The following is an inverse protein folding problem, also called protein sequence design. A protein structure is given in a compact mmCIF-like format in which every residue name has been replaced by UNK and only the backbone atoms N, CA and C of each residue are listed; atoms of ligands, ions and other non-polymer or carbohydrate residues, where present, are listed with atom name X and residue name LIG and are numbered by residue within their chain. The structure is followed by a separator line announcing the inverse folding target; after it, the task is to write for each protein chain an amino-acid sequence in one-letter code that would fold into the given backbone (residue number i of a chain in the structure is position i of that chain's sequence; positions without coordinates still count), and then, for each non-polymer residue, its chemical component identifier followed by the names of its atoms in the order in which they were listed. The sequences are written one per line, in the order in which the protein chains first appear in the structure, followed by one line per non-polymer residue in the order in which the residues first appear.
data_IF_043764931932
#
_entry.id   IF_043764931932
#
_cell.length_a   1.000
_cell.length_b   1.000
_cell.length_c   1.000
_cell.angle_alpha   90.00
_cell.angle_beta   90.00
_cell.angle_gamma   90.00
#
_symmetry.space_group_name_H-M   'P 1'
#
loop_
_entity.id
_entity.type
_entity.pdbx_description
1 polymer ?
#
# COMPACT_ATOMS: atom_id res chain seq x y z
N UNK A 1 14.93 5.61 -16.24
CA UNK A 1 15.10 5.18 -15.72
C UNK A 1 15.74 3.39 -16.61
N UNK A 2 17.00 2.57 -16.83
CA UNK A 2 17.13 2.19 -17.68
C UNK A 2 17.87 0.85 -16.74
N UNK A 3 17.49 -0.54 -16.89
CA UNK A 3 18.34 -1.50 -16.31
C UNK A 3 19.11 -2.33 -17.27
N UNK A 4 19.88 -2.98 -16.85
CA UNK A 4 20.54 -3.54 -17.48
C UNK A 4 20.90 -4.09 -19.15
N UNK A 5 20.93 -2.83 -19.64
CA UNK A 5 20.50 -1.95 -20.60
C UNK A 5 21.71 -1.21 -21.19
N UNK A 6 22.32 -1.41 -22.25
CA UNK A 6 23.25 -0.44 -23.56
C UNK A 6 22.61 0.73 -24.03
N UNK A 7 23.40 1.79 -24.26
CA UNK A 7 22.57 2.66 -25.32
C UNK A 7 22.78 2.48 -26.71
N UNK A 8 24.24 1.60 -26.70
CA UNK A 8 25.00 1.03 -28.00
C UNK A 8 24.75 -0.56 -27.53
N UNK A 9 24.83 -1.34 -28.10
CA UNK A 9 24.52 -3.10 -27.69
C UNK A 9 25.70 -3.60 -28.20
N UNK A 10 25.94 -3.67 -29.34
CA UNK A 10 27.39 -3.84 -30.09
C UNK A 10 28.54 -2.93 -29.65
N UNK A 11 29.71 -3.55 -29.08
CA UNK A 11 30.94 -2.74 -28.86
C UNK A 11 31.55 -1.96 -30.10
N UNK A 12 31.67 -0.71 -29.89
CA UNK A 12 32.52 0.27 -30.81
C UNK A 12 33.12 1.20 -30.46
N UNK A 13 34.32 1.63 -30.85
CA UNK A 13 35.66 1.99 -30.44
C UNK A 13 36.05 1.78 -28.61
N UNK A 14 35.89 2.51 -28.20
CA UNK A 14 35.90 2.43 -26.23
C UNK A 14 34.42 2.86 -26.12
N UNK A 15 33.49 2.41 -26.85
CA UNK A 15 32.40 1.82 -25.96
C UNK A 15 31.91 0.69 -25.86
N UNK A 16 32.32 0.31 -24.82
CA UNK A 16 31.74 -1.48 -24.28
C UNK A 16 30.04 -1.92 -24.68
N UNK A 17 30.80 -2.90 -24.99
CA UNK A 17 29.11 -3.71 -25.06
C UNK A 17 29.38 -5.58 -25.71
N UNK A 18 28.80 -6.05 -26.11
CA UNK A 18 28.61 -7.21 -26.73
C UNK A 18 29.69 -7.47 -28.14
N UNK A 19 31.09 -8.01 -28.09
CA UNK A 19 31.42 -8.64 -29.15
C UNK A 19 31.28 -8.64 -30.24
N UNK A 20 31.45 -8.11 -31.42
CA UNK A 20 30.51 -8.11 -32.61
C UNK A 20 30.90 -8.83 -33.29
N UNK A 21 31.95 -10.06 -33.22
CA UNK A 21 32.06 -11.00 -33.76
C UNK A 21 30.68 -12.39 -32.88
N UNK A 22 30.97 -12.55 -31.68
CA UNK A 22 30.02 -13.16 -30.82
C UNK A 22 28.72 -12.77 -31.41
N UNK A 23 28.16 -11.48 -31.64
CA UNK A 23 26.87 -10.77 -32.14
C UNK A 23 26.44 -11.68 -33.22
N UNK A 24 27.41 -11.25 -34.32
CA UNK A 24 27.52 -11.78 -35.42
C UNK A 24 26.73 -13.28 -35.59
N UNK A 25 28.23 -13.88 -34.88
CA UNK A 25 27.78 -15.57 -34.45
C UNK A 25 26.14 -16.06 -34.07
N UNK A 26 25.39 -14.96 -32.89
CA UNK A 26 24.48 -15.22 -32.56
C UNK A 26 22.98 -15.16 -33.50
N UNK A 27 23.32 -14.25 -34.18
CA UNK A 27 22.51 -13.85 -35.33
C UNK A 27 22.30 -14.53 -36.59
N UNK A 28 23.08 -15.22 -36.56
CA UNK A 28 23.24 -16.54 -37.69
C UNK A 28 22.75 -17.45 -37.06
N UNK A 29 23.10 -18.25 -35.69
CA UNK A 29 22.59 -18.82 -35.23
C UNK A 29 20.75 -18.91 -35.11
N UNK A 30 20.17 -17.56 -35.10
CA UNK A 30 18.83 -17.58 -34.71
C UNK A 30 18.54 -17.44 -36.58
N UNK A 31 19.01 -17.04 -37.33
CA UNK A 31 18.65 -17.75 -38.45
C UNK A 31 18.77 -19.26 -39.38
N UNK A 32 19.72 -19.85 -38.31
CA UNK A 32 19.87 -21.45 -38.84
C UNK A 32 18.43 -21.83 -37.84
N UNK A 33 18.98 -21.54 -36.52
CA UNK A 33 17.74 -22.64 -35.68
C UNK A 33 17.83 -21.42 -34.16
N UNK A 34 16.58 -20.78 -34.67
CA UNK A 34 15.99 -19.65 -33.66
C UNK A 34 15.60 -20.41 -31.96
N UNK A 35 14.89 -21.87 -32.08
CA UNK A 35 14.58 -22.16 -30.66
C UNK A 35 15.91 -22.73 -29.96
N UNK A 36 17.10 -23.27 -30.35
CA UNK A 36 18.43 -23.35 -30.07
C UNK A 36 19.15 -22.60 -29.74
N UNK A 37 19.35 -21.12 -30.83
CA UNK A 37 19.39 -19.91 -30.26
C UNK A 37 18.88 -19.15 -29.11
N UNK A 38 17.46 -19.00 -28.79
CA UNK A 38 16.79 -18.76 -27.48
C UNK A 38 16.89 -19.71 -25.95
N UNK A 39 17.40 -20.60 -26.48
CA UNK A 39 17.82 -21.46 -25.21
C UNK A 39 19.54 -21.17 -24.97
N UNK A 40 19.73 -21.11 -25.86
CA UNK A 40 21.33 -20.38 -25.58
C UNK A 40 21.46 -19.00 -24.54
N UNK A 41 20.82 -18.08 -25.33
CA UNK A 41 20.07 -16.60 -25.14
C UNK A 41 19.40 -16.51 -23.22
N UNK A 42 18.64 -17.50 -23.24
CA UNK A 42 18.00 -18.09 -21.91
C UNK A 42 19.51 -17.71 -20.81
N UNK A 43 20.06 -19.04 -21.16
CA UNK A 43 21.12 -19.13 -20.37
C UNK A 43 22.40 -18.16 -20.51
N UNK A 44 22.51 -17.37 -21.25
CA UNK A 44 23.88 -16.03 -21.03
C UNK A 44 22.43 -15.33 -20.11
N UNK A 45 21.42 -14.61 -20.10
CA UNK A 45 21.07 -13.72 -19.08
C UNK A 45 20.85 -14.53 -17.72
N UNK A 46 21.16 -15.91 -17.57
CA UNK A 46 21.18 -16.44 -15.80
C UNK A 46 22.87 -16.33 -15.57
N UNK A 47 23.59 -16.17 -16.54
CA UNK A 47 24.89 -16.26 -16.59
C UNK A 47 25.20 -15.43 -15.44
N UNK A 48 26.03 -15.70 -14.00
CA UNK A 48 26.58 -14.95 -13.17
C UNK A 48 25.41 -14.83 -11.90
N UNK A 49 24.39 -15.74 -12.19
CA UNK A 49 23.75 -15.66 -10.99
C UNK A 49 24.43 -16.44 -10.20
N UNK A 50 24.09 -16.42 -9.26
CA UNK A 50 24.50 -17.36 -7.80
C UNK A 50 22.98 -18.63 -7.90
N UNK A 51 22.22 -18.18 -8.14
CA UNK A 51 20.94 -18.95 -8.95
C UNK A 51 20.51 -19.58 -10.69
N UNK A 52 21.58 -19.73 -11.09
CA UNK A 52 21.17 -19.43 -12.47
C UNK A 52 19.81 -20.92 -13.01
N UNK A 53 19.99 -21.98 -12.35
CA UNK A 53 19.14 -23.22 -12.75
C UNK A 53 17.74 -22.64 -12.23
N UNK A 54 17.32 -21.59 -11.04
CA UNK A 54 16.32 -21.53 -10.54
C UNK A 54 15.88 -20.45 -11.26
N UNK A 55 16.50 -19.00 -11.67
CA UNK A 55 15.68 -17.78 -13.03
C UNK A 55 15.56 -19.11 -14.28
N UNK A 56 16.57 -19.44 -14.64
CA UNK A 56 16.76 -20.67 -16.16
C UNK A 56 14.50 -21.00 -16.01
N UNK A 57 14.69 -22.02 -14.86
CA UNK A 57 13.29 -21.90 -14.79
C UNK A 57 12.47 -21.40 -14.83
N UNK A 58 12.11 -20.32 -14.33
CA UNK A 58 11.56 -19.17 -14.31
C UNK A 58 11.02 -18.58 -15.87
N UNK A 59 12.40 -18.32 -16.23
CA UNK A 59 12.36 -18.10 -17.49
C UNK A 59 11.33 -18.93 -18.65
N UNK A 60 11.56 -20.26 -18.51
CA UNK A 60 10.73 -21.05 -19.46
C UNK A 60 9.55 -21.19 -19.41
N UNK A 61 9.30 -21.20 -18.31
CA UNK A 61 7.57 -20.93 -17.48
C UNK A 61 6.93 -20.02 -18.64
N UNK A 62 7.57 -18.97 -18.66
CA UNK A 62 6.88 -17.20 -19.46
C UNK A 62 7.09 -17.46 -21.14
N UNK A 63 8.39 -18.42 -21.09
CA UNK A 63 8.52 -18.39 -22.87
C UNK A 63 7.69 -18.21 -23.84
N UNK A 64 7.97 -17.61 -24.68
CA UNK A 64 6.69 -17.90 -25.73
C UNK A 64 7.35 -17.89 -27.01
N UNK A 65 6.91 -18.54 -27.99
CA UNK A 65 8.12 -18.76 -29.52
C UNK A 65 7.74 -17.67 -30.01
N UNK A 66 8.33 -16.49 -30.23
CA UNK A 66 8.31 -15.42 -31.19
C UNK A 66 8.34 -16.26 -32.81
N UNK A 67 8.02 -15.46 -33.60
CA UNK A 67 8.12 -15.77 -34.80
C UNK A 67 9.66 -15.09 -35.52
N UNK A 68 10.44 -16.34 -36.13
CA UNK A 68 11.75 -15.49 -35.95
C UNK A 68 11.91 -14.45 -37.12
N UNK A 69 11.14 -13.99 -37.95
CA UNK A 69 11.00 -12.70 -38.50
C UNK A 69 11.07 -11.43 -37.39
N UNK A 70 10.51 -11.71 -36.74
CA UNK A 70 10.42 -10.47 -34.92
C UNK A 70 11.56 -10.83 -34.43
N UNK A 71 12.28 -11.51 -34.16
CA UNK A 71 13.96 -12.14 -33.70
C UNK A 71 14.65 -11.87 -34.34
N UNK A 72 14.90 -11.45 -35.58
CA UNK A 72 15.89 -11.18 -36.53
C UNK A 72 15.43 -9.43 -37.15
N UNK A 73 14.36 -9.00 -36.74
CA UNK A 73 14.10 -7.37 -36.95
C UNK A 73 14.75 -7.05 -35.65
N UNK A 74 14.51 -7.88 -34.07
CA UNK A 74 15.00 -7.04 -33.06
C UNK A 74 16.46 -7.27 -33.00
N UNK A 75 16.88 -8.33 -33.73
CA UNK A 75 18.60 -8.41 -33.65
C UNK A 75 19.47 -7.02 -34.22
N UNK A 76 18.35 -7.16 -35.72
CA UNK A 76 18.89 -5.61 -36.38
C UNK A 76 18.64 -4.18 -35.37
N UNK A 77 17.95 -3.81 -35.19
CA UNK A 77 17.70 -3.08 -34.19
C UNK A 77 19.25 -2.74 -33.23
N UNK A 78 19.22 -4.21 -32.52
CA UNK A 78 20.13 -4.18 -31.42
C UNK A 78 21.90 -3.73 -32.05
N UNK A 79 21.62 -4.29 -33.04
CA UNK A 79 23.07 -4.15 -34.15
C UNK A 79 23.36 -2.46 -34.83
N UNK A 80 22.18 -1.69 -34.89
CA UNK A 80 21.98 -0.39 -35.71
C UNK A 80 22.01 0.37 -34.33
N UNK A 81 21.25 0.73 -33.54
CA UNK A 81 20.52 1.49 -32.60
C UNK A 81 21.66 1.92 -31.69
N UNK A 82 22.01 3.67 -32.17
CA UNK A 82 23.43 4.38 -31.72
C UNK A 82 21.99 5.42 -29.91
N UNK A 83 21.61 4.71 -29.51
CA UNK A 83 21.35 6.28 -28.48
C UNK A 83 22.46 6.67 -27.22
N UNK A 84 23.98 6.87 -27.52
CA UNK A 84 24.69 7.54 -26.83
C UNK A 84 24.46 8.75 -26.47
N UNK A 85 24.41 9.79 -28.09
CA UNK A 85 23.91 10.65 -28.07
C UNK A 85 23.07 11.59 -27.51
N UNK A 86 22.17 10.38 -27.06
CA UNK A 86 21.10 11.15 -26.78
C UNK A 86 20.75 11.31 -24.79
N UNK A 87 21.61 10.45 -24.72
CA UNK A 87 21.91 10.13 -22.80
C UNK A 87 21.96 11.56 -22.50
N UNK A 88 22.68 12.35 -22.82
CA UNK A 88 23.21 13.74 -22.41
C UNK A 88 22.16 14.53 -22.25
N UNK A 89 20.78 14.17 -23.48
CA UNK A 89 19.79 15.12 -24.02
C UNK A 89 18.67 15.04 -22.81
N UNK A 90 18.25 14.25 -22.41
CA UNK A 90 17.55 13.57 -21.43
C UNK A 90 17.54 14.58 -20.01
N UNK A 91 16.24 15.18 -20.26
CA UNK A 91 15.85 16.62 -19.35
C UNK A 91 15.99 16.07 -17.74
N UNK A 92 14.56 14.87 -17.37
CA UNK A 92 14.52 14.15 -16.83
C UNK A 92 15.65 13.89 -15.69
N UNK A 93 15.19 13.72 -14.41
CA UNK A 93 16.55 12.42 -14.24
C UNK A 93 17.17 11.15 -14.30
N UNK A 94 17.84 10.74 -14.66
CA UNK A 94 18.24 9.22 -15.02
C UNK A 94 19.04 8.31 -13.87
N UNK A 95 18.20 6.84 -14.13
CA UNK A 95 19.00 5.78 -12.99
C UNK A 95 19.56 4.85 -14.20
N UNK A 96 20.55 4.59 -14.22
CA UNK A 96 21.11 3.25 -14.80
C UNK A 96 21.32 2.05 -13.66
N UNK A 97 20.72 1.45 -13.60
CA UNK A 97 21.13 -0.05 -12.83
C UNK A 97 21.70 -1.28 -13.75
N UNK A 98 22.80 -1.24 -13.20
CA UNK A 98 24.07 -2.34 -14.19
C UNK A 98 24.27 -3.54 -13.03
N UNK A 99 24.01 -5.05 -13.91
CA UNK A 99 24.77 -6.07 -12.71
C UNK A 99 26.31 -6.50 -12.84
N UNK A 100 26.79 -6.46 -11.81
CA UNK A 100 28.25 -6.45 -12.27
C UNK A 100 28.48 -8.05 -13.13
N UNK A 101 27.70 -9.01 -12.37
CA UNK A 101 27.73 -10.37 -13.76
C UNK A 101 27.18 -10.31 -14.90
N UNK A 102 26.52 -9.36 -15.13
CA UNK A 102 25.69 -9.69 -16.69
C UNK A 102 26.48 -10.05 -17.64
N UNK A 103 26.57 -11.31 -18.65
CA UNK A 103 27.18 -11.43 -19.13
C UNK A 103 26.60 -11.03 -21.10
N UNK A 104 25.58 -10.31 -20.86
CA UNK A 104 24.99 -9.35 -22.01
C UNK A 104 25.37 -7.99 -21.76
N UNK A 105 25.71 -7.37 -21.03
CA UNK A 105 26.09 -6.15 -20.64
C UNK A 105 27.53 -5.64 -19.76
N UNK A 106 28.52 -5.19 -19.94
CA UNK A 106 29.66 -5.61 -19.47
C UNK A 106 29.59 -4.26 -18.38
N UNK A 107 29.64 -5.00 -17.27
CA UNK A 107 30.07 -3.50 -16.30
C UNK A 107 31.31 -2.68 -16.10
N UNK A 108 31.92 -3.03 -17.31
CA UNK A 108 32.50 -1.43 -17.98
C UNK A 108 31.86 -0.38 -18.39
N UNK A 109 30.66 -0.61 -18.72
CA UNK A 109 29.80 0.19 -19.02
C UNK A 109 29.63 1.66 -18.53
N UNK A 110 29.56 1.37 -16.93
CA UNK A 110 29.55 2.01 -15.74
C UNK A 110 29.99 3.26 -16.10
N UNK A 111 31.39 2.89 -16.22
CA UNK A 111 32.52 4.01 -16.50
C UNK A 111 31.70 5.24 -17.80
N UNK A 112 31.51 4.04 -19.12
CA UNK A 112 31.25 5.13 -19.99
C UNK A 112 30.09 5.62 -20.00
N UNK A 113 28.99 5.12 -19.47
CA UNK A 113 28.04 6.21 -18.80
C UNK A 113 28.16 7.54 -17.85
N UNK A 114 28.81 7.08 -16.86
CA UNK A 114 29.24 8.19 -15.86
C UNK A 114 29.92 9.08 -16.69
N UNK A 115 31.11 8.94 -17.68
CA UNK A 115 31.87 9.79 -18.21
C UNK A 115 30.72 10.52 -19.62
N UNK A 116 29.85 9.87 -20.16
CA UNK A 116 28.67 10.50 -21.03
C UNK A 116 27.97 11.55 -20.63
N UNK A 117 27.25 11.86 -18.90
CA UNK A 117 26.30 12.12 -18.60
C UNK A 117 27.04 12.67 -17.11
N UNK A 118 28.11 12.47 -16.83
CA UNK A 118 28.92 12.96 -15.92
C UNK A 118 28.57 14.29 -15.31
N UNK A 119 28.18 15.27 -16.35
CA UNK A 119 27.99 16.97 -15.79
C UNK A 119 26.15 17.15 -15.26
N UNK A 120 25.67 15.95 -15.54
CA UNK A 120 24.59 15.94 -14.60
C UNK A 120 23.85 15.47 -13.88
N UNK A 121 23.78 17.25 -12.96
CA UNK A 121 23.73 16.36 -11.25
C UNK A 121 22.30 15.61 -10.87
N UNK A 122 21.62 15.32 -12.25
CA UNK A 122 20.23 14.69 -11.86
C UNK A 122 20.42 13.19 -12.42
N UNK A 123 21.95 12.48 -12.84
CA UNK A 123 21.99 11.35 -13.05
C UNK A 123 22.85 10.25 -12.52
N UNK A 124 21.71 9.34 -12.17
CA UNK A 124 23.04 8.11 -11.36
C UNK A 124 23.34 7.00 -11.90
N UNK A 125 24.51 6.13 -11.75
CA UNK A 125 24.71 4.80 -12.19
C UNK A 125 25.29 4.47 -11.29
N UNK A 126 23.97 2.90 -10.87
CA UNK A 126 23.92 2.07 -9.80
C UNK A 126 24.72 0.76 -9.99
N UNK A 127 25.53 -0.10 -9.67
CA UNK A 127 25.83 -1.58 -9.84
C UNK A 127 25.69 -2.61 -8.95
N UNK A 128 25.06 -3.79 -8.99
CA UNK A 128 24.14 -4.37 -8.48
C UNK A 128 25.35 -5.61 -8.28
N UNK A 129 25.98 -5.90 -7.53
CA UNK A 129 27.11 -7.20 -6.92
C UNK A 129 26.28 -8.17 -7.44
N UNK A 130 26.93 -9.37 -7.72
CA UNK A 130 26.49 -10.88 -8.27
C UNK A 130 25.50 -10.88 -8.34
N UNK A 131 24.73 -10.19 -9.13
CA UNK A 131 23.45 -10.11 -10.65
C UNK A 131 23.96 -10.73 -11.76
N UNK A 132 22.74 -10.94 -12.22
CA UNK A 132 22.51 -11.48 -13.31
C UNK A 132 21.83 -10.41 -14.59
N UNK A 133 22.20 -10.62 -15.89
CA UNK A 133 21.42 -9.57 -16.77
C UNK A 133 19.53 -9.36 -16.12
N UNK A 134 19.16 -10.45 -15.74
CA UNK A 134 17.87 -10.39 -15.13
C UNK A 134 17.82 -10.39 -13.57
N UNK A 135 18.23 -9.25 -13.74
CA UNK A 135 18.30 -7.99 -12.01
C UNK A 135 17.23 -8.26 -11.58
N UNK A 136 15.82 -7.38 -12.55
CA UNK A 136 14.47 -8.09 -11.60
C UNK A 136 14.40 -8.83 -10.68
N UNK A 137 14.60 -10.75 -11.29
CA UNK A 137 14.27 -11.67 -10.79
C UNK A 137 15.13 -12.25 -9.95
N UNK A 138 16.45 -11.23 -9.87
CA UNK A 138 18.18 -12.16 -9.67
C UNK A 138 18.29 -11.40 -8.13
N UNK A 139 18.15 -9.94 -8.33
CA UNK A 139 17.94 -9.10 -6.96
C UNK A 139 17.24 -8.14 -6.56
N UNK A 140 16.33 -8.63 -6.47
CA UNK A 140 14.58 -8.09 -6.94
C UNK A 140 14.75 -6.48 -5.83
N UNK A 141 15.16 -6.88 -4.07
CA UNK A 141 15.53 -6.13 -3.48
C UNK A 141 16.70 -5.08 -3.05
N UNK A 142 17.88 -5.32 -3.88
CA UNK A 142 18.61 -4.93 -4.04
C UNK A 142 18.34 -3.43 -4.97
N UNK A 143 17.79 -3.93 -6.51
CA UNK A 143 17.52 -2.91 -7.37
C UNK A 143 16.08 -2.35 -7.02
N UNK A 144 15.26 -2.53 -5.99
CA UNK A 144 14.29 -1.86 -5.18
C UNK A 144 14.52 -0.61 -4.36
N UNK A 145 15.54 -1.04 -3.36
CA UNK A 145 16.45 -0.06 -2.98
C UNK A 145 17.17 0.53 -3.96
N UNK A 146 17.74 0.31 -4.67
CA UNK A 146 18.86 1.46 -5.91
C UNK A 146 17.65 2.56 -6.43
N UNK A 147 16.43 2.17 -6.50
CA UNK A 147 15.64 2.46 -7.14
C UNK A 147 14.91 3.56 -6.45
N UNK A 148 14.96 3.23 -4.84
CA UNK A 148 14.58 4.09 -3.62
C UNK A 148 14.99 5.46 -3.62
N UNK A 149 17.04 5.16 -3.10
CA UNK A 149 17.29 5.78 -3.06
C UNK A 149 17.32 7.07 -4.36
N UNK A 150 17.66 6.76 -5.19
CA UNK A 150 17.46 7.81 -6.20
C UNK A 150 16.58 8.63 -6.72
N UNK A 151 15.04 7.60 -6.36
CA UNK A 151 14.03 8.64 -6.35
C UNK A 151 13.93 9.30 -4.94
N UNK A 152 14.48 9.31 -4.21
CA UNK A 152 14.85 10.15 -3.00
C UNK A 152 15.82 11.51 -2.75
N UNK A 153 16.94 10.92 -3.86
CA UNK A 153 17.59 11.74 -4.13
C UNK A 153 17.07 12.72 -5.38
N UNK A 154 16.99 12.52 -6.49
CA UNK A 154 16.42 13.49 -7.52
C UNK A 154 14.85 14.21 -6.83
N UNK A 155 14.56 14.16 -5.92
CA UNK A 155 13.33 15.17 -5.32
C UNK A 155 11.91 14.41 -5.91
N UNK A 156 12.13 13.58 -6.90
CA UNK A 156 10.82 12.64 -7.38
C UNK A 156 10.26 12.06 -6.42
N UNK A 157 10.60 11.32 -5.65
CA UNK A 157 10.06 10.82 -4.05
C UNK A 157 10.29 12.11 -3.51
N UNK A 158 8.99 13.23 -3.63
CA UNK A 158 8.89 14.09 -3.18
C UNK A 158 8.98 12.83 -1.50
N UNK A 159 9.70 13.43 -0.16
CA UNK A 159 9.27 12.15 1.10
C UNK A 159 8.19 12.82 1.33
N UNK A 160 6.72 11.80 1.07
CA UNK A 160 5.93 11.77 1.27
C UNK A 160 5.67 12.84 2.96
N UNK A 161 5.25 13.16 3.54
CA UNK A 161 5.18 13.51 4.87
C UNK A 161 4.95 11.97 4.84
N UNK A 162 5.80 11.40 5.82
CA UNK A 162 4.98 10.20 6.99
C UNK A 162 4.29 10.70 7.18
N UNK A 163 3.19 11.01 6.96
CA UNK A 163 1.72 11.80 8.17
C UNK A 163 2.32 10.35 8.88
N UNK A 164 3.40 10.49 9.97
CA UNK A 164 3.62 9.63 10.75
C UNK A 164 2.02 10.59 11.55
N UNK A 165 1.53 9.69 11.14
CA UNK A 165 0.34 9.81 12.36
C UNK A 165 0.69 8.28 13.35
N UNK A 166 1.43 9.61 14.26
CA UNK A 166 2.06 8.50 15.24
C UNK A 166 1.20 8.44 16.28
N UNK A 167 0.00 8.34 16.02
CA UNK A 167 -1.31 8.18 17.10
C UNK A 167 -0.74 7.07 18.27
N UNK A 168 -0.58 7.64 19.51
CA UNK A 168 -0.59 6.92 20.20
C UNK A 168 -1.43 5.41 20.81
N UNK A 169 -1.16 4.50 20.39
CA UNK A 169 -1.68 3.35 20.46
C UNK A 169 -2.74 3.33 21.79
N UNK A 170 -1.91 3.76 22.89
CA UNK A 170 -2.38 3.68 24.50
C UNK A 170 -3.15 5.08 24.62
N UNK A 171 -3.38 5.90 23.49
CA UNK A 171 -4.02 6.79 23.83
C UNK A 171 -5.05 6.92 23.38
N UNK A 172 -5.16 6.02 22.36
CA UNK A 172 -6.34 5.87 21.48
C UNK A 172 -7.42 4.53 22.16
N UNK A 173 -6.83 3.70 23.01
CA UNK A 173 -7.14 2.72 23.37
C UNK A 173 -7.77 2.92 24.86
N UNK A 174 -6.89 4.48 25.61
CA UNK A 174 -7.36 4.82 26.91
C UNK A 174 -8.72 5.84 26.42
N UNK A 175 -9.03 6.43 25.30
CA UNK A 175 -10.08 7.51 24.76
C UNK A 175 -11.34 6.76 24.74
N UNK A 176 -10.70 5.53 23.59
CA UNK A 176 -12.27 4.70 23.60
C UNK A 176 -12.99 3.96 24.35
N UNK A 177 -11.94 3.16 25.16
CA UNK A 177 -12.11 2.64 27.04
C UNK A 177 -13.32 3.69 27.74
N UNK A 178 -12.92 4.73 27.43
CA UNK A 178 -13.52 5.65 28.73
C UNK A 178 -14.87 5.78 27.57
N UNK A 179 -15.28 5.99 26.11
CA UNK A 179 -16.16 6.34 25.55
C UNK A 179 -17.47 5.21 25.74
N UNK A 180 -17.00 3.99 26.31
CA UNK A 180 -17.33 2.26 25.91
C UNK A 180 -18.87 3.08 26.17
N UNK A 181 -19.24 2.89 26.98
CA UNK A 181 -20.98 3.31 27.37
C UNK A 181 -21.69 3.87 27.17
N UNK A 182 -20.96 5.01 26.14
CA UNK A 182 -21.78 6.00 26.13
C UNK A 182 -21.85 6.28 24.23
N UNK A 183 -21.14 5.79 23.91
CA UNK A 183 -20.40 5.51 22.35
C UNK A 183 -21.59 5.32 21.41
N UNK A 184 -22.35 3.92 21.65
CA UNK A 184 -23.44 3.37 20.71
C UNK A 184 -24.73 4.79 20.55
N UNK A 185 -24.93 5.39 21.89
CA UNK A 185 -25.96 6.55 21.68
C UNK A 185 -25.78 7.83 20.31
N UNK A 186 -24.28 7.73 19.99
CA UNK A 186 -23.88 8.81 18.75
C UNK A 186 -23.60 8.57 17.74
N UNK A 187 -23.01 7.13 18.01
CA UNK A 187 -22.42 6.64 16.70
C UNK A 187 -23.23 6.22 15.63
N UNK A 188 -24.04 7.07 14.67
CA UNK A 188 -25.23 6.79 13.70
C UNK A 188 -24.24 6.81 12.42
N UNK A 189 -23.08 7.02 12.36
CA UNK A 189 -22.26 6.93 11.00
C UNK A 189 -21.43 5.57 11.24
N UNK A 190 -21.27 5.60 12.36
CA UNK A 190 -20.37 4.01 12.22
C UNK A 190 -21.31 2.30 12.45
N UNK A 191 -22.75 2.42 12.58
CA UNK A 191 -24.02 1.76 12.15
C UNK A 191 -24.17 1.74 10.33
N UNK A 192 -24.50 3.20 10.41
CA UNK A 192 -24.48 3.14 8.80
C UNK A 192 -23.87 2.63 8.01
N UNK A 193 -22.40 3.01 8.21
CA UNK A 193 -21.47 2.64 7.37
C UNK A 193 -20.81 0.62 7.66
N UNK A 194 -21.32 0.38 8.99
CA UNK A 194 -21.20 -0.96 9.23
C UNK A 194 -22.49 -1.80 8.15
N UNK A 195 -23.74 -1.38 8.77
CA UNK A 195 -25.21 -2.00 7.81
C UNK A 195 -24.68 -2.23 6.24
N UNK A 196 -23.75 -1.06 5.91
CA UNK A 196 -23.52 -1.44 4.37
C UNK A 196 -22.17 -1.92 3.95
N UNK A 197 -21.15 -2.34 5.02
CA UNK A 197 -20.52 -3.61 4.97
C UNK A 197 -20.90 -4.34 5.17
N UNK A 198 -22.17 -4.87 6.39
CA UNK A 198 -22.15 -6.17 6.75
C UNK A 198 -23.18 -6.26 4.86
N UNK A 199 -23.86 -5.83 4.07
CA UNK A 199 -24.44 -5.94 3.13
C UNK A 199 -23.55 -6.71 1.50
N UNK A 200 -22.77 -5.62 1.84
CA UNK A 200 -21.16 -6.66 1.03
C UNK A 200 -21.40 -7.89 0.93
N UNK A 201 -21.45 -8.62 2.00
CA UNK A 201 -21.07 -10.06 2.23
C UNK A 201 -22.29 -10.80 1.94
N UNK A 202 -23.62 -10.14 1.30
CA UNK A 202 -24.28 -11.06 0.50
C UNK A 202 -23.97 -11.56 -0.54
N UNK A 203 -22.52 -10.80 -1.30
CA UNK A 203 -22.28 -11.68 -2.80
C UNK A 203 -21.14 -12.94 -2.07
N UNK A 204 -21.00 -13.02 -0.79
CA UNK A 204 -19.59 -14.46 -0.61
C UNK A 204 -20.79 -15.63 -0.16
N UNK A 205 -20.12 -16.30 -0.63
CA UNK A 205 -21.08 -17.98 -0.59
C UNK A 205 -20.11 -18.75 0.90
N UNK A 206 -19.29 -17.96 1.25
CA UNK A 206 -18.57 -19.08 1.97
C UNK A 206 -19.49 -19.11 3.44
N UNK A 207 -19.20 -20.44 4.16
CA UNK A 207 -19.39 -20.69 5.33
C UNK A 207 -17.93 -20.74 6.49
N UNK A 208 -18.06 -19.67 6.89
CA UNK A 208 -16.47 -19.33 7.85
C UNK A 208 -17.01 -20.20 9.28
N UNK A 209 -16.33 -20.96 9.29
CA UNK A 209 -15.98 -21.51 11.00
C UNK A 209 -15.43 -20.56 11.96
N UNK A 210 -15.35 -19.58 11.68
CA UNK A 210 -14.16 -18.58 12.51
C UNK A 210 -14.57 -17.59 11.68
N UNK A 211 -15.35 -16.27 12.42
CA UNK A 211 -15.63 -14.79 12.00
C UNK A 211 -14.88 -14.11 13.11
N UNK A 212 -13.49 -13.31 12.67
CA UNK A 212 -13.04 -12.20 13.56
C UNK A 212 -14.03 -10.49 13.68
N UNK A 213 -14.26 -10.19 14.16
CA UNK A 213 -14.60 -8.78 14.11
C UNK A 213 -13.87 -7.99 14.80
N UNK A 214 -12.92 -7.41 13.84
CA UNK A 214 -11.65 -6.62 14.05
C UNK A 214 -12.21 -4.97 14.49
N UNK A 215 -11.43 -4.75 15.76
CA UNK A 215 -11.82 -3.01 16.22
C UNK A 215 -13.67 -3.84 16.65
N UNK A 216 -14.33 -4.51 17.15
CA UNK A 216 -15.27 -4.82 17.27
C UNK A 216 -15.74 -3.93 18.33
N UNK A 217 -15.70 -2.81 18.91
CA UNK A 217 -15.98 -1.60 20.02
C UNK A 217 -17.04 -2.39 20.64
N UNK A 218 -17.88 -2.05 21.45
CA UNK A 218 -18.95 -2.31 22.09
C UNK A 218 -19.60 -3.63 21.55
N UNK A 219 -19.04 -4.21 20.31
CA UNK A 219 -20.14 -5.55 19.71
C UNK A 219 -21.44 -5.31 19.17
N UNK A 220 -21.57 -4.37 18.70
CA UNK A 220 -22.82 -3.59 18.34
C UNK A 220 -22.79 -4.96 16.90
N UNK A 221 -21.81 -5.43 16.64
CA UNK A 221 -22.70 -5.79 14.83
C UNK A 221 -21.90 -7.55 15.38
N UNK A 222 -22.33 -8.11 16.69
CA UNK A 222 -21.83 -9.39 17.01
C UNK A 222 -23.44 -10.24 16.68
N UNK A 223 -24.49 -9.86 17.00
CA UNK A 223 -25.49 -9.82 17.04
C UNK A 223 -26.05 -10.39 15.48
N UNK A 224 -25.92 -9.60 14.48
CA UNK A 224 -25.89 -9.31 13.39
C UNK A 224 -24.77 -10.69 12.27
N UNK A 225 -23.77 -10.67 12.82
CA UNK A 225 -22.83 -11.97 12.49
C UNK A 225 -22.98 -13.41 12.39
N UNK A 226 -23.65 -13.46 14.05
CA UNK A 226 -23.87 -14.58 14.58
C UNK A 226 -25.24 -15.23 13.79
N UNK A 227 -26.15 -14.41 13.58
CA UNK A 227 -27.41 -14.31 12.83
C UNK A 227 -27.09 -14.92 11.55
N UNK A 228 -26.23 -14.17 11.04
CA UNK A 228 -25.84 -14.59 9.34
C UNK A 228 -25.08 -16.02 9.54
N UNK A 229 -23.81 -15.98 10.56
CA UNK A 229 -22.82 -16.97 10.38
C UNK A 229 -23.28 -17.96 11.64
N UNK A 230 -24.72 -18.83 12.11
CA UNK A 230 -24.76 -19.32 13.18
C UNK A 230 -23.58 -20.37 13.58
N UNK A 231 -22.85 -21.33 12.73
CA UNK A 231 -22.74 -22.52 13.50
C UNK A 231 -20.81 -22.00 13.40
N UNK A 232 -20.52 -20.49 13.24
CA UNK A 232 -18.80 -19.65 13.21
C UNK A 232 -18.68 -19.80 15.23
N UNK A 233 -17.55 -19.95 15.22
CA UNK A 233 -16.72 -19.12 16.54
C UNK A 233 -16.82 -17.82 16.01
N UNK A 234 -17.46 -16.86 16.84
CA UNK A 234 -17.49 -15.26 17.33
C UNK A 234 -16.18 -15.15 17.53
N UNK A 235 -14.95 -14.13 17.58
CA UNK A 235 -13.86 -13.37 17.92
C UNK A 235 -13.70 -12.30 18.29
N UNK A 236 -14.87 -11.51 18.97
CA UNK A 236 -14.28 -9.82 19.04
C UNK A 236 -13.13 -9.60 19.69
N UNK A 237 -12.44 -8.43 18.97
CA UNK A 237 -11.30 -8.27 19.25
C UNK A 237 -10.85 -6.38 18.86
N UNK A 238 -10.74 -5.91 19.95
CA UNK A 238 -10.22 -4.30 19.89
C UNK A 238 -9.24 -3.53 21.20
N UNK A 239 -8.40 -2.72 20.43
CA UNK A 239 -7.39 -2.24 21.33
C UNK A 239 -7.92 -1.67 22.62
N UNK A 240 -9.00 -1.39 23.13
CA UNK A 240 -9.95 -0.83 23.96
C UNK A 240 -10.18 -1.34 24.47
N UNK A 241 -9.76 -1.88 26.14
CA UNK A 241 -9.96 -2.76 27.40
C UNK A 241 -11.86 -2.20 27.58
N UNK A 242 -11.90 -1.40 27.58
CA UNK A 242 -13.22 -0.70 28.42
C UNK A 242 -14.43 -1.25 27.02
N UNK A 243 -13.90 -0.77 26.08
CA UNK A 243 -14.43 -1.31 24.62
C UNK A 243 -15.29 -2.91 24.62
N UNK A 244 -13.75 -3.60 24.92
CA UNK A 244 -13.70 -5.82 24.92
C UNK A 244 -15.34 -5.77 25.91
N UNK A 245 -14.73 -4.93 27.56
CA UNK A 245 -15.16 -5.28 28.49
C UNK A 245 -16.77 -5.08 28.61
N UNK A 246 -16.82 -3.75 27.88
CA UNK A 246 -18.57 -3.97 27.59
C UNK A 246 -19.11 -4.86 26.69
N UNK A 247 -18.54 -4.91 25.41
CA UNK A 247 -18.73 -6.15 24.23
C UNK A 247 -19.66 -7.19 25.10
N UNK A 248 -18.18 -7.66 26.16
CA UNK A 248 -18.43 -9.10 26.95
C UNK A 248 -19.78 -9.34 27.82
N UNK A 249 -20.26 -7.90 28.55
CA UNK A 249 -21.54 -7.60 28.86
C UNK A 249 -22.72 -7.86 28.73
N UNK A 250 -22.60 -7.58 26.72
CA UNK A 250 -23.96 -7.32 26.25
C UNK A 250 -24.13 -9.65 25.75
N UNK A 251 -22.78 -9.75 25.40
CA UNK A 251 -22.33 -11.05 24.63
C UNK A 251 -23.48 -11.97 24.01
N UNK A 252 -23.14 -12.82 23.52
CA UNK A 252 -23.99 -13.80 22.84
C UNK A 252 -23.32 -14.89 23.23
N UNK A 253 -23.75 -16.38 22.64
CA UNK A 253 -23.38 -17.65 22.86
C UNK A 253 -22.43 -17.83 22.05
N UNK A 254 -21.41 -18.58 22.40
CA UNK A 254 -20.16 -18.69 21.33
C UNK A 254 -19.54 -17.52 20.89
N UNK A 255 -19.20 -16.59 21.76
CA UNK A 255 -18.00 -15.41 21.74
C UNK A 255 -16.89 -15.55 22.11
N UNK A 256 -15.96 -15.21 21.55
CA UNK A 256 -14.85 -15.26 22.79
C UNK A 256 -14.53 -13.48 21.97
N UNK A 257 -13.65 -12.65 23.33
CA UNK A 257 -13.25 -11.26 23.53
C UNK A 257 -12.04 -11.55 23.74
N UNK A 258 -11.16 -10.37 23.10
CA UNK A 258 -9.92 -10.24 22.87
C UNK A 258 -9.45 -8.68 23.25
N UNK A 259 -8.40 -8.69 23.75
CA UNK A 259 -7.81 -6.94 24.14
C UNK A 259 -6.81 -7.36 23.26
N UNK A 260 -6.02 -6.78 21.73
CA UNK A 260 -5.41 -6.96 21.54
C UNK A 260 -4.81 -5.46 20.15
N UNK A 261 -4.03 -5.79 19.98
CA UNK A 261 -3.43 -4.79 18.78
C UNK A 261 -3.53 -5.10 16.92
N UNK A 262 -4.33 -4.72 16.56
CA UNK A 262 -4.43 -5.36 14.74
C UNK A 262 -3.12 -5.67 14.35
N UNK A 263 -1.90 -4.98 14.24
CA UNK A 263 -0.88 -4.73 13.61
C UNK A 263 -0.18 -5.94 14.31
N UNK A 264 -0.62 -6.75 15.55
CA UNK A 264 0.34 -7.74 15.87
C UNK A 264 -1.00 -8.77 16.65
N UNK A 265 -1.46 -9.64 15.81
CA UNK A 265 -3.06 -10.30 16.36
C UNK A 265 -2.38 -11.62 17.05
N UNK A 266 -3.15 -11.51 18.10
CA UNK A 266 -2.73 -12.63 19.29
C UNK A 266 -3.38 -14.29 18.54
N UNK A 267 -3.66 -14.30 17.37
CA UNK A 267 -3.91 -15.40 16.55
C UNK A 267 -2.74 -16.21 15.67
N UNK A 268 -3.73 -17.32 15.94
CA UNK A 268 -2.63 -18.32 14.98
C UNK A 268 -2.45 -18.29 13.25
N UNK A 269 -1.75 -18.41 13.10
CA UNK A 269 -1.55 -18.27 11.08
C UNK A 269 -3.11 -19.28 10.56
N UNK A 270 -3.67 -18.89 9.84
CA UNK A 270 -4.49 -19.45 9.38
C UNK A 270 -5.50 -20.52 9.65
N UNK A 271 -5.73 -19.28 10.82
CA UNK A 271 -7.09 -19.60 11.96
C UNK A 271 -8.32 -19.07 11.88
N UNK A 272 -8.31 -17.85 10.87
CA UNK A 272 -9.86 -17.11 10.29
C UNK A 272 -9.93 -17.71 9.28
N UNK A 273 -11.47 -17.73 8.57
CA UNK A 273 -12.00 -17.56 7.66
C UNK A 273 -12.75 -16.65 7.26
N UNK A 274 -13.08 -15.14 7.96
CA UNK A 274 -13.69 -13.58 7.77
C UNK A 274 -13.31 -13.04 8.55
N UNK A 275 -12.71 -12.19 8.43
CA UNK A 275 -12.60 -10.81 9.14
C UNK A 275 -13.87 -9.83 8.88
N UNK A 276 -14.46 -9.01 9.59
CA UNK A 276 -15.28 -7.73 9.47
C UNK A 276 -14.86 -6.89 10.46
N UNK A 277 -14.29 -5.65 9.75
CA UNK A 277 -14.01 -4.52 10.35
C UNK A 277 -14.56 -3.47 10.13
N UNK A 278 -15.24 -2.33 10.86
CA UNK A 278 -15.94 -1.38 10.50
C UNK A 278 -15.45 -0.42 10.65
N UNK A 279 -14.71 0.75 10.13
CA UNK A 279 -14.00 2.20 10.98
C UNK A 279 -13.39 1.81 12.21
N UNK A 280 -12.34 0.86 12.03
CA UNK A 280 -11.33 0.74 12.95
C UNK A 280 -9.87 0.70 12.68
N UNK A 281 -9.71 0.58 11.12
CA UNK A 281 -8.32 0.54 10.16
C UNK A 281 -7.61 1.70 10.24
N UNK A 282 -8.00 2.71 10.36
CA UNK A 282 -7.93 4.35 10.31
C UNK A 282 -6.95 4.60 11.22
N UNK A 283 -7.07 3.48 12.47
CA UNK A 283 -6.17 3.77 13.61
C UNK A 283 -4.82 3.17 13.84
N UNK A 284 -4.65 2.28 12.47
CA UNK A 284 -3.48 1.73 12.30
C UNK A 284 -2.94 2.48 11.56
N UNK A 285 -1.25 2.97 12.14
CA UNK A 285 -0.65 4.03 11.29
C UNK A 285 0.91 2.77 10.23
N UNK A 286 0.83 1.69 11.01
CA UNK A 286 1.53 0.65 9.92
C UNK A 286 0.59 -0.24 8.87
N UNK A 287 -0.08 -0.09 7.76
CA UNK A 287 -0.60 -0.35 7.35
C UNK A 287 -0.05 -1.89 6.63
N UNK A 288 1.25 -1.77 6.27
CA UNK A 288 1.97 -2.91 6.09
C UNK A 288 1.94 -4.20 7.13
N UNK A 289 1.90 -3.38 8.43
CA UNK A 289 1.96 -4.58 9.53
C UNK A 289 0.79 -5.60 9.30
N UNK A 290 -0.39 -4.52 9.29
CA UNK A 290 -1.97 -4.59 9.24
C UNK A 290 -2.13 -5.95 8.40
N UNK A 291 -2.11 -5.60 7.30
CA UNK A 291 -2.23 -6.59 6.04
C UNK A 291 -0.95 -8.12 5.79
N UNK A 292 -0.09 -7.48 6.42
CA UNK A 292 0.85 -8.83 6.97
C UNK A 292 0.38 -10.22 7.94
N UNK A 293 -0.44 -8.87 9.23
CA UNK A 293 -1.47 -10.09 9.91
C UNK A 293 -2.27 -10.33 9.50
N UNK A 294 -3.65 -10.02 8.85
CA UNK A 294 -4.61 -10.14 8.17
C UNK A 294 -3.66 -11.07 7.50
N UNK A 295 -3.25 -11.64 6.52
CA UNK A 295 -2.85 -12.37 5.25
C UNK A 295 -2.24 -13.91 6.04
N UNK A 296 -1.59 -13.26 7.12
CA UNK A 296 -1.23 -14.51 8.14
C UNK A 296 -2.18 -15.46 9.46
N UNK A 297 -3.38 -14.80 9.39
CA UNK A 297 -4.35 -15.12 10.02
C UNK A 297 -5.46 -16.08 9.12
N UNK A 298 -5.86 -15.37 8.26
CA UNK A 298 -6.51 -15.59 7.45
C UNK A 298 -6.16 -17.14 6.66
N UNK A 299 -7.27 -18.01 6.27
CA UNK A 299 -7.17 -19.40 5.69
C UNK A 299 -7.14 -18.89 4.48
N UNK A 300 -6.30 -20.06 3.69
CA UNK A 300 -6.71 -20.00 2.43
C UNK A 300 -8.12 -19.95 1.62
N UNK A 301 -8.19 -18.91 0.66
CA UNK A 301 -9.55 -18.76 0.31
C UNK A 301 -10.57 -17.79 1.03
N UNK A 302 -10.12 -17.22 2.46
CA UNK A 302 -10.46 -16.60 3.29
C UNK A 302 -10.64 -15.30 2.96
N UNK A 303 -11.36 -14.15 3.64
CA UNK A 303 -11.76 -12.97 3.35
C UNK A 303 -11.94 -12.15 4.39
N UNK A 304 -11.23 -10.68 4.70
CA UNK A 304 -11.33 -9.92 4.90
C UNK A 304 -12.14 -8.53 4.56
N UNK A 305 -13.00 -8.08 4.99
CA UNK A 305 -13.85 -6.73 4.47
C UNK A 305 -14.41 -5.59 5.31
N UNK A 306 -13.70 -4.95 5.22
CA UNK A 306 -13.01 -3.61 6.16
C UNK A 306 -13.60 -2.27 5.50
N UNK A 307 -13.63 -1.28 6.68
CA UNK A 307 -13.77 0.13 6.26
C UNK A 307 -12.58 0.86 7.09
N UNK A 308 -12.75 2.22 6.08
CA UNK A 308 -11.45 2.71 6.81
C UNK A 308 -12.33 4.48 6.45
N UNK A 309 -11.07 5.62 7.25
CA UNK A 309 -11.25 6.97 6.92
C UNK A 309 -10.63 7.45 5.67
N UNK A 310 -10.82 8.08 4.95
CA UNK A 310 -9.99 8.83 3.78
C UNK A 310 -9.55 10.16 4.32
N UNK A 311 -8.50 10.59 3.35
CA UNK A 311 -8.31 12.17 3.32
C UNK A 311 -9.39 13.13 3.39
N UNK A 312 -10.46 13.05 2.94
CA UNK A 312 -11.40 14.18 3.08
C UNK A 312 -12.26 14.12 3.94
N UNK A 313 -12.29 13.10 4.71
CA UNK A 313 -13.10 13.16 6.05
C UNK A 313 -12.98 14.57 7.01
N UNK A 314 -13.85 14.84 7.42
CA UNK A 314 -14.54 16.44 7.90
C UNK A 314 -13.52 17.48 7.53
N UNK A 315 -13.91 17.75 6.00
CA UNK A 315 -13.28 18.87 5.45
C UNK A 315 -13.51 20.10 5.65
N UNK A 316 -14.59 20.32 6.07
CA UNK A 316 -15.68 21.29 6.86
C UNK A 316 -14.92 21.64 7.89
N UNK A 317 -14.91 21.14 8.77
CA UNK A 317 -14.01 21.28 10.00
C UNK A 317 -12.63 21.87 9.83
N UNK A 318 -12.00 21.12 9.07
CA UNK A 318 -10.73 21.33 8.89
C UNK A 318 -10.14 22.96 7.88
N UNK A 319 -11.13 22.95 6.89
CA UNK A 319 -11.06 24.25 6.82
C UNK A 319 -11.53 25.23 7.31
N UNK A 320 -12.07 25.07 8.09
CA UNK A 320 -12.99 26.01 9.43
C UNK A 320 -12.11 26.56 10.41
N UNK A 321 -10.91 25.60 10.65
CA UNK A 321 -9.97 25.72 11.70
C UNK A 321 -8.25 26.26 10.69
N UNK A 322 -8.69 26.11 9.29
CA UNK A 322 -7.36 26.52 8.75
C UNK A 322 -7.82 28.19 8.61
N UNK A 323 -8.74 28.45 8.65
CA UNK A 323 -9.25 30.31 9.07
C UNK A 323 -8.91 30.60 10.53
N UNK A 324 -8.71 29.96 11.06
CA UNK A 324 -8.07 30.18 12.62
C UNK A 324 -6.49 30.20 13.04
N UNK A 325 -6.21 28.67 12.52
CA UNK A 325 -4.91 28.86 13.25
C UNK A 325 -4.38 28.08 11.85
N UNK A 326 -3.00 27.30 12.54
CA UNK A 326 -2.18 26.45 11.15
C UNK A 326 -1.87 25.20 11.70
N UNK A 327 -2.71 25.44 13.20
CA UNK A 327 -2.56 23.38 13.94
C UNK A 327 -3.68 22.43 13.54
N UNK A 328 -3.48 21.79 13.40
CA UNK A 328 -3.75 20.18 13.14
C UNK A 328 -4.96 20.03 14.10
N UNK A 329 -6.09 20.33 13.78
CA UNK A 329 -7.20 19.94 14.74
C UNK A 329 -8.10 18.56 14.48
N UNK A 330 -7.87 18.35 13.77
CA UNK A 330 -8.69 17.06 12.72
C UNK A 330 -7.95 15.95 12.64
N UNK A 331 -8.14 14.63 12.91
CA UNK A 331 -6.75 13.49 12.15
C UNK A 331 -6.98 13.35 10.97
N UNK A 332 -5.47 13.06 10.35
CA UNK A 332 -5.12 12.75 9.28
C UNK A 332 -5.75 11.03 9.24
N UNK A 333 -5.94 10.61 7.55
CA UNK A 333 -6.15 9.66 7.34
C UNK A 333 -5.30 9.05 6.35
N UNK A 334 -5.42 7.79 6.08
CA UNK A 334 -4.25 7.10 5.10
C UNK A 334 -5.36 7.55 3.43
N UNK A 335 -4.78 7.54 2.43
CA UNK A 335 -5.90 7.56 1.07
C UNK A 335 -5.81 6.51 0.92
N UNK A 336 -6.95 5.93 -0.17
CA UNK A 336 -7.09 4.28 -0.97
C UNK A 336 -5.29 4.34 -1.52
N UNK A 337 -4.79 4.70 -2.02
CA UNK A 337 -3.30 4.56 -2.82
C UNK A 337 -2.57 4.00 -1.74
N UNK A 338 -2.55 4.67 -0.74
CA UNK A 338 -1.62 4.14 0.37
C UNK A 338 -1.99 2.71 0.89
N UNK A 339 -2.93 2.19 1.21
CA UNK A 339 -3.74 0.96 1.60
C UNK A 339 -3.47 0.02 0.44
N UNK A 340 -3.75 0.14 -1.00
CA UNK A 340 -2.91 -0.22 -1.53
C UNK A 340 -1.90 -0.73 -2.04
N UNK A 341 -1.02 -0.12 -1.90
CA UNK A 341 0.35 0.07 -1.78
C UNK A 341 0.74 -0.78 -0.91
N UNK A 342 0.60 -0.78 0.19
CA UNK A 342 0.59 -1.81 1.64
C UNK A 342 0.10 -3.30 0.83
N UNK A 343 -1.24 -3.36 0.74
CA UNK A 343 -1.24 -4.61 0.58
C UNK A 343 -0.68 -5.36 -0.56
N UNK A 344 0.08 -4.76 -2.03
CA UNK A 344 0.33 -5.18 -2.92
C UNK A 344 2.01 -5.69 -2.24
N UNK A 345 2.35 -5.62 -1.74
CA UNK A 345 3.53 -5.99 -0.66
C UNK A 345 3.59 -6.95 -0.08
N UNK A 346 2.48 -7.45 0.14
CA UNK A 346 2.09 -8.76 0.88
C UNK A 346 1.83 -9.64 -0.32
N UNK A 347 2.76 -10.99 0.08
CA UNK A 347 1.93 -12.12 -1.07
C UNK A 347 1.08 -12.75 -0.66
N UNK A 348 0.01 -13.10 -1.97
CA UNK A 348 -0.69 -14.01 -1.54
C UNK A 348 -2.25 -13.19 -0.76
N UNK A 349 -2.19 -12.15 -1.44
CA UNK A 349 -3.71 -11.56 -0.96
C UNK A 349 -4.06 -10.84 -2.30
N UNK A 350 -5.24 -10.23 -2.42
CA UNK A 350 -5.91 -9.76 -3.93
C UNK A 350 -6.74 -8.43 -2.85
N UNK A 351 -6.84 -7.42 -3.27
CA UNK A 351 -7.48 -6.24 -2.61
C UNK A 351 -8.01 -5.33 -3.33
N UNK A 352 -9.35 -4.95 -3.05
CA UNK A 352 -10.08 -4.06 -3.83
C UNK A 352 -11.25 -2.95 -2.90
N UNK A 353 -10.32 -1.36 -3.30
CA UNK A 353 -11.47 -0.11 -2.40
C UNK A 353 -12.13 0.23 -3.39
N UNK A 354 -13.30 0.68 -2.77
CA UNK A 354 -13.87 1.68 -3.20
C UNK A 354 -14.27 2.88 -2.24
N UNK A 355 -14.10 3.88 -2.90
CA UNK A 355 -14.88 5.26 -1.77
C UNK A 355 -15.97 5.77 -1.79
N UNK A 356 -16.91 5.65 -0.95
CA UNK A 356 -18.36 6.19 -0.80
C UNK A 356 -17.79 7.87 0.01
N UNK A 357 -18.91 8.52 0.38
CA UNK A 357 -18.87 10.00 1.15
C UNK A 357 -20.08 9.77 1.75
N UNK A 358 -19.98 9.89 3.23
CA UNK A 358 -21.50 9.91 3.57
C UNK A 358 -21.51 11.82 4.54
N UNK A 359 -22.66 12.40 4.02
CA UNK A 359 -22.63 13.25 4.81
C UNK A 359 -23.67 13.71 6.07
N UNK A 360 -23.52 13.58 6.80
CA UNK A 360 -23.69 13.42 8.48
C UNK A 360 -24.19 15.67 8.19
N UNK A 361 -25.68 15.35 8.99
CA UNK A 361 -26.61 16.90 8.71
C UNK A 361 -25.86 16.95 10.84
N UNK A 362 -25.48 18.83 10.95
CA UNK A 362 -25.95 19.17 12.48
C UNK A 362 -26.72 20.02 12.48
N UNK A 363 -26.96 20.62 13.68
CA UNK A 363 -28.18 21.96 13.54
C UNK A 363 -26.95 23.03 13.90
N UNK A 364 -25.96 22.79 14.85
CA UNK A 364 -24.86 23.20 15.04
C UNK A 364 -23.43 22.53 14.96
N UNK A 365 -22.49 23.40 15.15
CA UNK A 365 -21.02 22.86 14.90
C UNK A 365 -20.52 21.90 15.85
N UNK A 366 -21.30 22.65 17.24
CA UNK A 366 -21.14 21.99 19.00
C UNK A 366 -22.05 20.89 18.94
N UNK A 367 -22.54 20.52 18.02
CA UNK A 367 -23.11 18.91 18.04
C UNK A 367 -22.52 18.00 17.28
N UNK A 368 -21.86 18.31 16.16
CA UNK A 368 -20.51 17.88 15.48
C UNK A 368 -19.28 17.30 16.72
N UNK A 369 -18.88 18.62 17.38
CA UNK A 369 -17.91 18.14 18.41
C UNK A 369 -18.23 17.64 19.80
N UNK A 370 -19.20 17.60 20.19
CA UNK A 370 -19.40 16.63 21.17
C UNK A 370 -20.43 15.12 20.58
N UNK A 371 -20.44 15.16 20.21
CA UNK A 371 -20.58 13.53 18.81
C UNK A 371 -19.20 13.18 18.99
N UNK A 372 -18.25 14.03 18.24
CA UNK A 372 -16.91 13.12 18.40
C UNK A 372 -15.78 12.61 19.49
N UNK A 373 -15.84 14.02 20.48
CA UNK A 373 -16.05 13.70 22.12
C UNK A 373 -16.42 12.78 22.14
N UNK A 374 -17.75 12.19 22.46
CA UNK A 374 -18.49 11.41 22.89
C UNK A 374 -17.81 9.66 22.51
N UNK A 375 -18.29 9.76 20.96
CA UNK A 375 -17.30 9.10 20.08
C UNK A 375 -16.18 8.30 21.09
N UNK A 376 -14.94 9.20 21.49
CA UNK A 376 -13.85 9.13 22.04
C UNK A 376 -12.94 9.95 20.41
N UNK A 377 -13.50 9.66 19.46
CA UNK A 377 -12.39 10.14 18.26
C UNK A 377 -12.16 11.38 18.06
N UNK A 378 -11.54 11.87 19.23
CA UNK A 378 -11.22 13.57 18.94
C UNK A 378 -10.12 13.62 18.82
N UNK A 379 -9.54 14.86 18.59
CA UNK A 379 -7.71 14.63 17.76
C UNK A 379 -6.78 14.04 18.68
N UNK A 380 -5.98 13.25 17.74
CA UNK A 380 -5.34 12.35 19.00
C UNK A 380 -3.84 12.22 17.94
N UNK A 381 -3.47 13.59 17.28
CA UNK A 381 -2.61 13.41 16.63
C UNK A 381 -1.38 14.36 17.34
N UNK A 382 0.09 13.75 17.52
CA UNK A 382 1.15 14.19 18.28
C UNK A 382 1.22 15.74 17.96
N UNK A 383 1.13 16.13 17.04
CA UNK A 383 0.91 17.59 15.85
C UNK A 383 0.00 18.45 16.70
N UNK A 384 -0.94 18.17 17.72
CA UNK A 384 -1.82 19.00 18.04
C UNK A 384 -1.16 19.84 19.03
N UNK A 385 -1.73 21.17 19.32
CA UNK A 385 -1.26 22.09 20.46
C UNK A 385 -1.56 21.28 21.74
N UNK A 386 -0.19 21.56 22.13
CA UNK A 386 -0.20 20.80 23.79
C UNK A 386 -0.89 22.20 24.92
N UNK A 387 -1.72 23.12 24.34
CA UNK A 387 -2.24 24.23 25.45
C UNK A 387 -3.74 23.99 24.94
N UNK A 388 -4.58 24.45 26.06
CA UNK A 388 -6.27 25.13 25.94
C UNK A 388 -6.47 25.71 24.64
N UNK A 389 -7.66 25.19 24.08
CA UNK A 389 -8.35 25.73 22.81
C UNK A 389 -8.79 26.89 23.57
N UNK A 390 -8.13 28.61 22.80
CA UNK A 390 -8.23 29.49 23.10
C UNK A 390 -10.18 29.69 23.06
N UNK A 391 -10.95 30.56 23.89
CA UNK A 391 -12.35 30.91 23.76
C UNK A 391 -12.74 31.49 22.16
N UNK A 392 -11.42 32.35 21.55
CA UNK A 392 -11.61 33.57 20.72
C UNK A 392 -11.09 32.43 19.42
N UNK A 393 -10.52 31.53 19.53
CA UNK A 393 -10.09 30.45 18.23
C UNK A 393 -11.72 29.53 18.09
N UNK A 394 -12.06 29.09 19.33
CA UNK A 394 -13.27 27.98 19.12
C UNK A 394 -13.89 28.76 18.24
N UNK A 395 -14.43 30.50 18.86
CA UNK A 395 -15.85 31.16 18.09
C UNK A 395 -15.20 31.82 17.21
N UNK A 396 -14.20 31.88 16.35
CA UNK A 396 -13.56 31.56 15.26
C UNK A 396 -13.99 30.84 13.66
N UNK A 397 -13.56 29.77 14.65
CA UNK A 397 -13.87 28.72 13.87
C UNK A 397 -15.58 28.16 13.95
N UNK A 398 -15.86 27.77 15.14
CA UNK A 398 -17.30 28.02 14.76
C UNK A 398 -18.05 28.83 13.33
N UNK A 399 -17.59 30.24 14.08
CA UNK A 399 -17.62 31.16 12.56
C UNK A 399 -17.77 31.20 11.54
N UNK A 400 -16.41 30.20 11.12
CA UNK A 400 -16.11 29.93 10.02
C UNK A 400 -16.70 29.12 9.19
N UNK A 401 -17.17 28.02 10.10
CA UNK A 401 -17.89 26.43 9.64
C UNK A 401 -19.21 27.04 9.98
N UNK A 402 -20.10 28.00 9.72
CA UNK A 402 -21.11 28.94 9.72
C UNK A 402 -21.90 29.19 8.18
N UNK A 403 -20.36 29.16 7.46
CA UNK A 403 -20.57 29.68 5.94
C UNK A 403 -20.68 28.12 5.13
N UNK A 404 -20.28 26.98 5.66
CA UNK A 404 -20.72 25.80 4.98
C UNK A 404 -22.30 25.16 5.28
N UNK A 405 -23.25 26.41 5.67
CA UNK A 405 -24.95 25.92 6.24
C UNK A 405 -25.50 26.45 4.71
N UNK A 406 -26.13 25.03 4.75
CA UNK A 406 -27.00 24.70 3.54
C UNK A 406 -28.49 24.29 3.62
N UNK A 407 -29.58 25.31 3.29
CA UNK A 407 -31.25 24.29 4.27
C UNK A 407 -31.10 24.26 5.65
N UNK A 408 -30.57 25.44 6.54
CA UNK A 408 -30.75 24.96 7.57
C UNK A 408 -29.93 24.19 8.44
N UNK A 409 -28.88 23.23 7.30
CA UNK A 409 -28.24 22.45 8.54
C UNK A 409 -26.71 22.53 8.11
N UNK A 410 -25.97 22.26 9.01
CA UNK A 410 -24.21 22.00 8.83
C UNK A 410 -23.81 20.62 8.09
N UNK A 411 -23.14 20.54 7.15
CA UNK A 411 -22.93 19.09 6.31
C UNK A 411 -21.60 19.00 7.30
N UNK A 412 -21.20 17.79 7.87
CA UNK A 412 -19.95 17.19 8.09
C UNK A 412 -19.80 15.82 7.21
N UNK A 413 -18.73 15.76 5.86
CA UNK A 413 -18.70 14.60 5.08
C UNK A 413 -17.58 13.95 5.98
N UNK A 414 -17.47 12.49 5.53
CA UNK A 414 -16.75 11.40 5.98
C UNK A 414 -16.69 10.65 4.80
N UNK A 415 -15.15 10.97 4.24
CA UNK A 415 -14.68 10.17 2.73
C UNK A 415 -14.62 8.50 3.50
N UNK A 416 -15.34 7.70 3.24
CA UNK A 416 -15.57 6.00 3.60
C UNK A 416 -14.88 5.08 2.74
N UNK A 417 -13.85 4.70 2.89
CA UNK A 417 -13.25 3.73 1.88
C UNK A 417 -13.56 2.25 2.28
N UNK A 418 -14.27 1.26 1.47
CA UNK A 418 -14.41 0.35 1.55
C UNK A 418 -13.72 -0.81 0.86
N UNK A 419 -13.02 -2.06 1.77
CA UNK A 419 -12.35 -2.71 1.59
C UNK A 419 -12.77 -3.84 1.75
N UNK A 420 -12.46 -5.41 0.02
CA UNK A 420 -12.63 -6.66 0.26
C UNK A 420 -11.02 -7.18 -0.22
N UNK A 421 -10.34 -7.90 1.17
CA UNK A 421 -9.47 -8.47 1.11
C UNK A 421 -9.63 -9.76 0.91
N UNK A 422 -8.82 -10.41 -0.34
CA UNK A 422 -8.59 -11.82 -0.16
C UNK A 422 -7.91 -13.02 -0.40
N UNK A 423 -8.01 -13.91 0.76
CA UNK A 423 -6.42 -14.68 0.04
C UNK A 423 -6.29 -15.74 -0.44
N UNK A 424 -5.45 -15.90 -1.64
CA UNK A 424 -5.02 -16.75 -2.50
C UNK A 424 -4.49 -17.99 -2.13
#
# INVERSE_FOLDING_TARGET
MAVCSNPLFVAHGDWPGMDADAFQQFHAEVEEDPIAALKRFDTLQVAGSSRPRQLLRQLQKHAREPASAQLLAGLGWLATMDQRASLAKVQPPQLHVLADADALVPSALRQAIVSRIGALASAQVTLLPGSSHLAPLDAPVALAQAIRQFLAASGTLRPRPHITVALEKKEVAASFSRAAASYDSVARLQRDVGEQLLSSLSQWQGEPATVLDLGCGTGFFCSELQIRYPQAQYVGLDIAQGMVKYARGRGGVNCDWLVADAEALPLAAESVDLVFSSLALQWCYRPEHLFAELARVLRAGGMCVFTSLGPNTLCELRSAWAAVDSHQHVNSFLPASELVEAAERIYGIEMHLKSSAFCMQYARVRDLLDELKTLGAHNMNRSRSAGLTSRRALQGMLQAYEVERSEGVLPATYDVIFGVLKKK
#
